data_IF_997633867409
#
_entry.id   IF_997633867409
#
_cell.length_a   1.000
_cell.length_b   1.000
_cell.length_c   1.000
_cell.angle_alpha   90.00
_cell.angle_beta   90.00
_cell.angle_gamma   90.00
#
_symmetry.space_group_name_H-M   'P 1'
#
loop_
_entity.id
_entity.type
_entity.pdbx_description
1 polymer ?
#
# COMPACT_ATOMS: atom_id res chain seq x y z
N UNK A 1 -9.69 5.77 2.26
CA UNK A 1 -9.54 6.86 3.67
C UNK A 1 -8.33 8.27 3.50
N UNK A 2 -8.62 9.42 3.92
CA UNK A 2 -8.31 9.98 3.44
C UNK A 2 -6.89 10.67 3.17
N UNK A 3 -6.47 11.36 1.93
CA UNK A 3 -5.20 11.61 1.88
C UNK A 3 -4.18 12.52 2.46
N UNK A 4 -2.74 11.39 2.75
CA UNK A 4 -2.03 11.60 3.85
C UNK A 4 -1.91 11.23 5.41
N UNK A 5 -3.00 10.47 5.76
CA UNK A 5 -3.39 9.75 6.77
C UNK A 5 -2.13 8.35 7.22
N UNK A 6 -1.49 8.12 6.00
CA UNK A 6 -0.24 6.86 6.57
C UNK A 6 -1.20 5.66 5.95
N UNK A 7 -1.74 5.03 4.74
CA UNK A 7 -2.57 4.02 4.39
C UNK A 7 -1.11 3.31 3.75
N UNK A 8 -0.29 4.23 2.89
CA UNK A 8 0.72 3.97 2.23
C UNK A 8 1.89 3.53 3.42
N UNK A 9 2.01 4.13 4.49
CA UNK A 9 3.26 3.76 5.43
C UNK A 9 2.82 2.95 6.21
N UNK A 10 1.72 2.48 6.80
CA UNK A 10 1.24 1.22 7.21
C UNK A 10 1.35 -0.03 6.01
N UNK A 11 1.11 -0.15 4.92
CA UNK A 11 0.87 -1.22 4.17
C UNK A 11 2.57 -1.91 4.07
N UNK A 12 3.42 -0.49 3.69
CA UNK A 12 5.05 -0.75 3.65
C UNK A 12 5.67 -0.96 5.11
N UNK A 13 4.80 -0.58 6.02
CA UNK A 13 5.13 -1.44 7.23
C UNK A 13 4.69 -2.99 7.56
N UNK A 14 3.30 -3.45 7.11
CA UNK A 14 2.91 -4.49 7.31
C UNK A 14 3.47 -5.54 5.94
N UNK A 15 3.86 -4.86 4.66
CA UNK A 15 4.80 -5.75 4.24
C UNK A 15 6.02 -5.92 4.21
N UNK A 16 6.85 -5.03 5.36
CA UNK A 16 8.14 -5.39 5.68
C UNK A 16 8.19 -6.65 6.62
N UNK A 17 6.95 -6.36 7.64
CA UNK A 17 6.86 -7.01 8.34
C UNK A 17 7.11 -8.67 8.28
N UNK A 18 6.23 -8.71 7.07
CA UNK A 18 5.72 -10.19 6.47
C UNK A 18 5.72 -10.53 5.21
N UNK A 19 6.55 -9.87 4.69
CA UNK A 19 6.85 -10.41 2.94
C UNK A 19 7.79 -11.68 3.34
N UNK A 20 8.84 -12.25 4.33
CA UNK A 20 9.26 -13.64 4.34
C UNK A 20 8.35 -14.56 4.82
N UNK A 21 7.16 -14.39 4.74
CA UNK A 21 6.21 -15.86 5.43
C UNK A 21 5.67 -16.05 3.94
N UNK A 22 5.46 -15.82 3.17
CA UNK A 22 5.11 -16.11 1.65
C UNK A 22 6.42 -16.35 0.72
N UNK A 23 5.91 -16.84 -0.31
CA UNK A 23 6.69 -17.59 -1.66
C UNK A 23 7.66 -16.63 -2.25
N UNK A 24 6.44 -15.71 -2.36
CA UNK A 24 7.08 -14.46 -3.80
C UNK A 24 6.20 -13.23 -3.41
N UNK A 25 6.10 -12.24 -3.12
CA UNK A 25 5.97 -10.62 -2.68
C UNK A 25 6.24 -9.69 -3.94
N UNK A 26 5.63 -8.56 -4.38
CA UNK A 26 5.52 -7.61 -5.05
C UNK A 26 4.37 -6.38 -4.50
N UNK A 27 4.93 -5.47 -4.34
CA UNK A 27 4.83 -3.83 -4.10
C UNK A 27 4.27 -3.16 -5.29
N UNK A 28 3.16 -3.05 -5.97
CA UNK A 28 2.61 -2.14 -6.94
C UNK A 28 2.19 -0.65 -6.56
N UNK A 29 3.49 0.34 -6.68
CA UNK A 29 2.84 1.86 -6.56
C UNK A 29 2.53 2.79 -7.67
N UNK A 30 1.88 3.06 -6.84
CA UNK A 30 0.67 4.44 -7.80
C UNK A 30 0.20 4.14 -9.18
N UNK A 31 -0.41 2.90 -8.82
CA UNK A 31 -1.49 2.36 -9.87
C UNK A 31 -2.12 3.19 -10.55
N UNK A 32 -3.28 3.50 -10.28
CA UNK A 32 -3.78 4.72 -10.65
C UNK A 32 -3.27 5.86 -11.65
N UNK A 33 -2.01 6.25 -11.68
CA UNK A 33 -0.95 7.00 -12.28
C UNK A 33 -0.37 6.23 -13.57
N UNK A 34 -0.48 4.94 -13.53
CA UNK A 34 0.62 3.95 -14.58
C UNK A 34 -0.62 3.80 -15.63
N UNK A 35 -0.29 4.23 -16.86
CA UNK A 35 -0.68 3.97 -18.23
C UNK A 35 -0.41 2.72 -18.55
N UNK A 36 0.90 2.19 -18.23
CA UNK A 36 1.52 0.89 -18.74
C UNK A 36 1.08 -0.43 -17.82
N UNK A 37 -0.02 -1.24 -18.36
CA UNK A 37 -0.45 -2.42 -17.48
C UNK A 37 0.43 -3.51 -17.54
N UNK A 38 0.97 -3.49 -18.83
CA UNK A 38 1.85 -4.67 -18.92
C UNK A 38 3.32 -4.36 -18.41
N UNK A 39 3.47 -3.31 -17.85
CA UNK A 39 4.84 -3.29 -17.35
C UNK A 39 4.39 -3.65 -16.04
N UNK A 40 3.23 -3.04 -15.44
CA UNK A 40 2.98 -3.70 -13.98
C UNK A 40 2.58 -5.20 -14.00
N UNK A 41 2.26 -5.87 -15.08
CA UNK A 41 2.18 -7.27 -15.30
C UNK A 41 3.94 -7.65 -15.02
N UNK A 42 4.21 -7.20 -15.67
CA UNK A 42 5.74 -7.55 -15.74
C UNK A 42 6.53 -7.44 -14.53
N UNK A 43 6.48 -6.41 -14.11
CA UNK A 43 6.32 -6.15 -12.38
C UNK A 43 6.02 -7.22 -11.54
N UNK A 44 5.07 -7.22 -11.86
CA UNK A 44 4.64 -8.86 -10.44
C UNK A 44 5.14 -9.86 -10.62
N UNK A 45 5.34 -10.36 -11.62
CA UNK A 45 5.88 -11.63 -12.40
C UNK A 45 7.60 -11.58 -11.81
N UNK A 46 8.16 -10.50 -12.38
CA UNK A 46 9.41 -10.06 -11.96
C UNK A 46 10.19 -10.36 -10.67
N UNK A 47 9.07 -9.89 -9.49
CA UNK A 47 9.09 -9.46 -8.42
C UNK A 47 8.80 -11.18 -7.76
N UNK A 48 7.71 -11.81 -8.58
CA UNK A 48 7.32 -12.49 -7.56
C UNK A 48 8.42 -13.85 -7.78
N UNK A 49 8.52 -14.01 -9.02
CA UNK A 49 9.47 -15.40 -9.43
C UNK A 49 10.95 -14.68 -9.20
N UNK A 50 11.12 -13.76 -8.96
CA UNK A 50 12.87 -13.21 -8.97
C UNK A 50 13.43 -13.39 -9.98
N UNK A 51 13.12 -13.33 -11.12
CA UNK A 51 13.61 -12.94 -12.38
C UNK A 51 13.54 -11.81 -13.81
N UNK A 52 14.32 -10.93 -13.27
CA UNK A 52 14.49 -9.30 -13.75
C UNK A 52 13.96 -9.28 -15.42
N UNK A 53 14.39 -10.38 -16.24
CA UNK A 53 14.26 -10.60 -17.43
C UNK A 53 13.08 -11.40 -18.06
N UNK A 54 12.30 -11.04 -17.72
CA UNK A 54 10.65 -11.44 -17.88
C UNK A 54 10.05 -10.14 -19.09
N UNK A 55 9.42 -10.59 -19.96
CA UNK A 55 8.77 -10.08 -20.74
C UNK A 55 7.30 -9.96 -21.29
N UNK A 56 6.64 -9.56 -21.10
CA UNK A 56 5.02 -9.62 -21.48
C UNK A 56 4.85 -8.75 -22.83
N UNK A 57 4.10 -8.91 -23.74
CA UNK A 57 3.79 -8.06 -25.16
C UNK A 57 2.97 -7.77 -25.23
N UNK A 58 1.44 -8.47 -24.26
CA UNK A 58 0.06 -7.77 -24.39
C UNK A 58 0.14 -7.89 -22.90
N UNK A 59 -1.00 -7.29 -22.43
CA UNK A 59 -2.25 -7.60 -21.45
C UNK A 59 -2.41 -8.83 -21.36
N UNK A 60 -2.87 -9.73 -22.22
CA UNK A 60 -3.47 -11.27 -22.37
C UNK A 60 -2.57 -11.83 -22.23
N UNK A 61 -1.40 -11.68 -23.01
CA UNK A 61 -0.17 -12.74 -22.57
C UNK A 61 0.05 -12.35 -20.75
N UNK A 62 0.60 -11.55 -20.41
CA UNK A 62 0.80 -11.14 -18.89
C UNK A 62 -0.16 -11.86 -17.90
N UNK A 63 -1.66 -11.53 -18.31
CA UNK A 63 -3.13 -12.78 -17.48
C UNK A 63 -2.44 -13.86 -17.89
N UNK A 64 -2.32 -14.68 -18.56
CA UNK A 64 -2.06 -15.86 -18.99
C UNK A 64 -0.74 -16.47 -18.31
N UNK A 65 0.37 -15.65 -18.17
CA UNK A 65 1.37 -16.00 -17.49
C UNK A 65 1.79 -15.88 -16.10
N UNK A 66 0.81 -14.82 -15.72
CA UNK A 66 0.25 -14.68 -14.36
C UNK A 66 -0.38 -16.13 -13.60
N UNK A 67 -1.57 -16.59 -14.48
CA UNK A 67 -2.46 -16.93 -13.89
C UNK A 67 -1.73 -18.13 -14.15
N UNK A 68 -0.44 -18.94 -15.18
CA UNK A 68 0.13 -20.28 -15.57
C UNK A 68 1.31 -20.41 -14.25
N UNK A 69 1.73 -19.44 -13.79
CA UNK A 69 2.97 -19.25 -12.83
C UNK A 69 2.75 -19.26 -11.26
N UNK A 70 2.23 -18.22 -11.50
CA UNK A 70 1.69 -17.72 -9.76
C UNK A 70 0.47 -18.42 -9.07
N UNK A 71 -0.11 -18.91 -10.54
CA UNK A 71 -1.73 -19.50 -9.44
C UNK A 71 -1.60 -20.38 -8.74
N UNK A 72 -0.67 -21.51 -8.05
CA UNK A 72 -0.34 -22.31 -7.37
C UNK A 72 0.81 -21.23 -6.19
N UNK A 73 1.30 -20.11 -6.14
CA UNK A 73 1.99 -20.08 -5.52
C UNK A 73 1.49 -19.17 -3.95
N UNK A 74 1.67 -19.35 -2.81
CA UNK A 74 1.10 -18.63 -1.64
C UNK A 74 2.28 -17.16 -1.91
N UNK A 75 1.28 -16.28 -2.12
CA UNK A 75 2.03 -14.55 -2.54
C UNK A 75 1.43 -13.82 -1.78
N UNK A 76 2.29 -12.41 -1.40
CA UNK A 76 2.17 -11.16 -0.55
C UNK A 76 2.24 -9.98 -1.46
N UNK A 77 0.90 -9.63 -2.79
CA UNK A 77 0.80 -8.30 -3.04
C UNK A 77 0.44 -7.50 -2.39
N UNK A 78 0.82 -5.96 -2.25
CA UNK A 78 0.41 -5.01 -2.18
C UNK A 78 0.04 -4.44 -3.61
N UNK A 79 -1.05 -3.70 -3.96
CA UNK A 79 -1.95 -2.82 -4.89
C UNK A 79 -2.06 -1.57 -4.24
N UNK A 80 -1.38 -0.46 -4.37
CA UNK A 80 -1.00 1.01 -3.77
C UNK A 80 -2.07 2.22 -4.94
N UNK A 81 -3.01 2.82 -4.53
CA UNK A 81 -3.32 3.81 -4.94
C UNK A 81 -4.49 3.22 -5.90
N UNK A 82 -4.72 2.83 -5.80
CA UNK A 82 -6.45 1.84 -7.09
C UNK A 82 -7.43 2.95 -7.07
N UNK A 83 -7.89 3.48 -8.19
CA UNK A 83 -8.67 4.45 -8.15
C UNK A 83 -10.44 3.93 -9.38
N UNK A 84 -9.60 2.41 -10.00
CA UNK A 84 -10.98 1.62 -10.75
C UNK A 84 -10.67 0.08 -10.13
N UNK A 85 -11.96 -0.42 -10.71
CA UNK A 85 -12.11 -1.85 -9.87
C UNK A 85 -10.75 -2.67 -11.24
N UNK A 86 -11.32 -2.19 -12.61
CA UNK A 86 -10.48 -2.60 -13.59
C UNK A 86 -9.04 -3.12 -13.73
N UNK A 87 -8.90 -1.82 -13.12
CA UNK A 87 -7.25 -1.89 -12.65
C UNK A 87 -6.86 -3.24 -12.43
N UNK A 88 -7.36 -4.11 -11.83
CA UNK A 88 -6.80 -5.27 -10.75
C UNK A 88 -7.45 -6.61 -11.96
N UNK A 89 -8.04 -6.46 -12.69
CA UNK A 89 -9.03 -7.27 -13.36
C UNK A 89 -7.41 -7.52 -14.44
N UNK A 90 -7.16 -6.03 -15.09
CA UNK A 90 -5.96 -5.95 -16.05
C UNK A 90 -4.63 -6.79 -15.67
N UNK A 91 -4.46 -6.14 -14.51
CA UNK A 91 -3.76 -6.92 -13.17
C UNK A 91 -3.46 -8.64 -13.25
N UNK A 92 -4.79 -9.29 -13.24
CA UNK A 92 -5.12 -10.81 -13.37
C UNK A 92 -5.28 -10.96 -12.01
N UNK A 93 -5.07 -9.80 -10.92
CA UNK A 93 -5.22 -9.99 -9.51
C UNK A 93 -6.76 -10.17 -9.18
N UNK A 94 -7.36 -11.05 -9.37
CA UNK A 94 -8.59 -11.53 -8.32
C UNK A 94 -8.43 -12.53 -7.35
N UNK A 95 -9.34 -12.59 -6.47
CA UNK A 95 -9.89 -13.61 -4.96
C UNK A 95 -8.88 -15.21 -5.60
N UNK A 96 -9.40 -15.83 -6.34
CA UNK A 96 -8.65 -17.34 -6.99
C UNK A 96 -7.49 -16.89 -7.97
N UNK A 97 -6.87 -15.90 -8.18
CA UNK A 97 -5.42 -16.09 -8.98
C UNK A 97 -4.13 -16.47 -8.44
N UNK A 98 -4.45 -16.75 -7.15
CA UNK A 98 -3.08 -17.25 -6.50
C UNK A 98 -3.18 -18.75 -5.31
N UNK A 99 -2.18 -18.90 -5.31
CA UNK A 99 -2.47 -20.30 -4.16
C UNK A 99 -2.98 -20.21 -2.81
N UNK A 100 -3.06 -21.43 -2.41
CA UNK A 100 -3.64 -20.99 -0.83
C UNK A 100 -2.84 -20.32 0.17
N UNK A 101 -3.63 -19.83 1.02
CA UNK A 101 -2.75 -18.32 1.87
C UNK A 101 -2.14 -17.72 1.62
N UNK A 102 -2.80 -17.22 0.34
CA UNK A 102 -1.64 -15.70 -0.57
C UNK A 102 -2.64 -14.49 0.49
N UNK A 103 -2.27 -13.63 0.04
CA UNK A 103 -3.19 -12.12 0.82
C UNK A 103 -2.87 -11.09 0.29
N UNK A 104 -3.54 -10.71 -0.58
CA UNK A 104 -3.23 -9.10 -1.90
C UNK A 104 -3.99 -7.88 -0.72
N UNK A 105 -3.17 -6.93 -0.79
CA UNK A 105 -4.15 -5.68 -0.08
C UNK A 105 -3.81 -4.82 -1.09
N UNK A 106 -4.99 -3.93 -1.14
CA UNK A 106 -5.34 -2.99 -1.91
C UNK A 106 -5.71 -1.52 -1.06
N UNK A 107 -4.65 -1.13 -1.17
CA UNK A 107 -5.17 0.77 -0.91
C UNK A 107 -5.66 1.34 -1.89
N UNK A 108 -6.61 1.81 -1.55
CA UNK A 108 -7.49 2.71 -2.53
C UNK A 108 -7.93 4.54 -1.44
N UNK A 109 -8.56 5.14 -2.00
CA UNK A 109 -8.85 6.62 -1.39
C UNK A 109 -10.81 6.37 -2.06
N UNK A 110 -10.99 5.42 -2.64
CA UNK A 110 -12.53 5.05 -3.12
C UNK A 110 -12.57 4.07 -2.36
N UNK A 111 -14.11 4.04 -1.50
CA UNK A 111 -14.72 3.02 -1.42
C UNK A 111 -15.31 2.04 -2.13
N UNK A 112 -15.97 2.74 -3.28
CA UNK A 112 -16.80 2.20 -4.04
C UNK A 112 -16.17 0.97 -5.17
N UNK A 113 -14.34 1.18 -4.77
CA UNK A 113 -13.83 0.14 -5.58
C UNK A 113 -13.73 -1.17 -4.80
N UNK A 114 -13.57 -0.78 -3.31
CA UNK A 114 -13.86 -1.89 -2.72
C UNK A 114 -15.26 -3.00 -2.89
N UNK A 115 -16.16 -2.03 -2.57
CA UNK A 115 -17.53 -3.20 -2.83
C UNK A 115 -17.71 -3.69 -3.88
N UNK A 116 -16.91 -2.58 -5.72
CA UNK A 116 -17.10 -3.67 -6.55
C UNK A 116 -16.52 -5.11 -6.49
N UNK A 117 -14.92 -4.70 -5.79
CA UNK A 117 -14.11 -5.58 -6.04
C UNK A 117 -14.78 -6.74 -5.02
N UNK A 118 -15.54 -6.87 -4.20
CA UNK A 118 -16.47 -7.50 -2.98
C UNK A 118 -15.05 -8.72 -2.21
N UNK A 119 -14.13 -7.30 -1.33
CA UNK A 119 -12.60 -7.29 -1.14
C UNK A 119 -13.26 -8.35 0.62
N UNK A 120 -12.41 -8.91 1.24
CA UNK A 120 -12.78 -10.54 2.60
C UNK A 120 -13.50 -9.18 3.41
N UNK A 121 -12.03 -7.98 3.63
CA UNK A 121 -12.02 -6.90 4.99
C UNK A 121 -11.75 -6.01 4.15
N UNK A 122 -12.65 -5.02 4.80
CA UNK A 122 -12.00 -3.55 4.80
C UNK A 122 -11.81 -3.16 5.89
N UNK A 123 -10.03 -2.23 6.25
CA UNK A 123 -9.53 -1.42 7.34
C UNK A 123 -9.54 -0.09 7.07
N UNK A 124 -10.28 0.51 7.57
CA UNK A 124 -9.89 2.35 7.76
C UNK A 124 -8.79 2.70 8.57
N UNK A 125 -7.69 3.28 8.36
CA UNK A 125 -7.24 3.81 8.75
C UNK A 125 -7.59 5.03 9.46
N UNK A 126 -7.30 5.24 10.88
CA UNK A 126 -8.20 6.17 11.70
C UNK A 126 -6.95 7.44 11.71
N UNK A 127 -7.43 8.80 12.17
CA UNK A 127 -6.44 9.79 12.76
C UNK A 127 -5.72 9.84 13.49
N UNK A 128 -4.26 10.21 13.69
CA UNK A 128 -3.68 9.76 14.77
C UNK A 128 -3.76 10.20 16.24
N UNK A 129 -3.97 9.65 17.16
CA UNK A 129 -4.26 10.57 18.79
C UNK A 129 -3.22 11.82 18.72
N UNK A 130 -3.98 12.61 19.65
CA UNK A 130 -3.28 13.97 19.88
C UNK A 130 -1.66 13.53 20.74
N UNK A 131 -1.39 12.42 21.29
CA UNK A 131 -0.28 11.71 21.42
C UNK A 131 0.32 11.34 20.72
N UNK A 132 -0.10 10.52 19.48
CA UNK A 132 0.86 10.04 18.59
C UNK A 132 1.48 10.62 17.71
N UNK A 133 0.70 11.89 17.60
CA UNK A 133 1.11 13.23 16.85
C UNK A 133 2.04 13.79 17.21
N UNK A 134 2.04 14.40 18.62
CA UNK A 134 2.96 14.75 19.39
C UNK A 134 3.90 14.38 19.51
N UNK A 135 4.20 12.62 19.81
CA UNK A 135 5.41 11.96 19.38
C UNK A 135 6.15 12.23 17.72
N UNK A 136 5.22 11.94 16.61
CA UNK A 136 5.70 12.17 15.39
C UNK A 136 6.25 13.06 15.30
N UNK A 137 5.25 14.77 15.60
CA UNK A 137 5.91 15.72 15.15
C UNK A 137 7.64 15.92 16.32
N UNK A 138 7.36 15.35 17.42
CA UNK A 138 8.54 15.95 18.28
C UNK A 138 9.78 14.73 17.65
N UNK A 139 9.48 13.45 17.65
CA UNK A 139 10.52 13.02 16.36
C UNK A 139 11.20 13.46 15.26
N UNK A 140 10.02 14.17 14.64
CA UNK A 140 10.61 15.15 13.16
C UNK A 140 11.40 16.85 13.23
N UNK A 141 10.91 16.74 14.11
CA UNK A 141 11.23 18.48 14.26
C UNK A 141 12.45 18.52 15.43
N UNK A 142 12.44 17.69 16.69
CA UNK A 142 13.46 17.90 17.65
C UNK A 142 14.40 16.55 17.74
N UNK A 143 14.26 15.65 16.85
CA UNK A 143 15.02 14.52 16.83
C UNK A 143 15.15 13.56 18.35
N UNK A 144 13.75 13.66 18.89
CA UNK A 144 13.82 13.49 20.36
C UNK A 144 12.10 12.94 20.38
N UNK A 145 11.77 11.77 21.39
CA UNK A 145 10.29 11.43 21.40
C UNK A 145 9.45 12.32 21.90
N UNK A 146 10.18 13.66 22.69
CA UNK A 146 9.36 14.79 23.41
C UNK A 146 10.27 15.80 22.75
N UNK A 147 9.05 17.13 22.94
CA UNK A 147 10.06 18.73 22.17
C UNK A 147 10.23 18.91 23.62
N UNK A 148 11.90 19.75 23.37
CA UNK A 148 12.14 20.64 24.55
C UNK A 148 11.05 21.82 25.25
N UNK A 149 11.10 21.70 26.48
CA UNK A 149 10.41 22.17 27.56
C UNK A 149 9.74 23.16 27.02
N UNK A 150 10.60 24.20 26.46
CA UNK A 150 10.47 25.69 26.18
C UNK A 150 8.98 25.25 25.10
N UNK A 151 9.37 24.59 24.13
CA UNK A 151 8.07 24.41 22.77
C UNK A 151 6.93 23.17 23.10
N UNK A 152 6.53 22.67 24.32
CA UNK A 152 5.93 22.16 24.37
C UNK A 152 4.05 21.92 23.93
N UNK A 153 3.76 23.74 24.03
CA UNK A 153 2.73 24.79 24.13
C UNK A 153 2.57 24.99 22.70
N UNK A 154 3.79 25.04 22.26
CA UNK A 154 3.78 25.51 21.38
C UNK A 154 3.80 24.13 19.97
N UNK A 155 4.31 23.43 20.27
CA UNK A 155 4.05 21.51 19.86
C UNK A 155 3.05 21.18 20.00
N UNK A 156 2.23 21.21 21.13
CA UNK A 156 0.00 21.13 21.07
C UNK A 156 -0.26 22.25 20.36
N UNK A 157 -0.10 23.30 20.04
CA UNK A 157 -1.38 24.53 19.20
C UNK A 157 -1.04 23.69 17.94
N UNK A 158 0.30 23.05 17.02
CA UNK A 158 0.25 22.62 16.17
C UNK A 158 -0.05 21.22 15.96
N UNK A 159 -0.21 20.36 16.58
CA UNK A 159 -0.84 19.12 16.63
C UNK A 159 -2.28 19.37 16.55
N UNK A 160 -2.79 20.38 17.07
CA UNK A 160 -4.12 20.82 16.62
C UNK A 160 -4.65 21.03 15.74
N UNK A 161 -3.60 22.20 14.98
CA UNK A 161 -3.45 22.52 13.94
C UNK A 161 -3.69 21.11 12.81
N UNK A 162 -2.73 20.42 13.27
CA UNK A 162 -2.78 19.25 12.04
C UNK A 162 -3.76 18.26 11.74
N UNK A 163 -4.79 18.29 13.11
CA UNK A 163 -5.56 17.12 13.08
C UNK A 163 -5.25 16.14 13.15
N UNK A 164 -4.19 15.40 13.48
CA UNK A 164 -3.56 13.92 13.37
C UNK A 164 -3.24 13.57 11.83
N UNK A 165 -3.19 14.28 10.80
CA UNK A 165 -2.72 14.14 10.07
C UNK A 165 -0.55 13.85 9.78
N UNK A 166 -0.37 12.63 9.65
CA UNK A 166 0.84 12.40 9.56
C UNK A 166 1.80 13.23 8.69
N UNK A 167 0.99 13.18 7.38
CA UNK A 167 1.91 14.04 6.70
C UNK A 167 1.89 15.76 6.69
N UNK A 168 0.85 16.22 7.24
CA UNK A 168 0.65 17.31 7.72
C UNK A 168 1.57 17.62 8.89
N UNK A 169 1.58 16.87 9.76
CA UNK A 169 2.83 17.46 11.04
C UNK A 169 4.28 17.43 10.62
N UNK A 170 4.66 16.33 8.85
CA UNK A 170 5.63 16.25 8.31
C UNK A 170 5.85 17.34 7.58
N UNK A 171 5.36 18.22 7.27
CA UNK A 171 5.50 19.35 6.26
C UNK A 171 6.05 20.68 6.94
N UNK A 172 6.08 20.95 7.95
CA UNK A 172 6.48 21.79 9.04
C UNK A 172 8.01 21.99 9.28
#
# INVERSE_FOLDING_TARGET
GMGGIGTTTLARAVFSKYHHSFNGQCYLEEVSKKKNMVGLQEQLLRDILKRPDIKVSSVAEGTKEIEKRLGSMKVLIVVDDIDDADQLDELAIEHESFGPGSRIIIITRDEQVLNILNVDKIYEVQEMTDEEALELLSWHAFGSHCPDKEYIELARDVVDYCAGLPLALKKL
#
